data_IF_698741509969
#
_entry.id   IF_698741509969
#
_cell.length_a   1.000
_cell.length_b   1.000
_cell.length_c   1.000
_cell.angle_alpha   90.00
_cell.angle_beta   90.00
_cell.angle_gamma   90.00
#
_symmetry.space_group_name_H-M   'P 1'
#
loop_
_entity.id
_entity.type
_entity.pdbx_description
1 polymer ?
#
# COMPACT_ATOMS: atom_id res chain seq x y z
N UNK A 1 -69.36 -8.54 38.78
CA UNK A 1 -69.97 -7.39 37.72
C UNK A 1 -69.57 -8.26 36.13
N UNK A 2 -71.07 -8.39 35.34
CA UNK A 2 -70.72 -8.74 33.95
C UNK A 2 -69.31 -9.65 33.34
N UNK A 3 -69.78 -10.66 33.13
CA UNK A 3 -69.97 -11.54 32.16
C UNK A 3 -69.70 -10.93 30.88
N UNK A 4 -68.73 -10.97 29.20
CA UNK A 4 -69.22 -11.59 28.13
C UNK A 4 -68.16 -12.42 27.78
N UNK A 5 -67.67 -13.08 26.58
CA UNK A 5 -68.31 -13.80 25.88
C UNK A 5 -67.89 -15.27 24.93
N UNK A 6 -68.48 -16.69 25.09
CA UNK A 6 -67.57 -17.23 24.07
C UNK A 6 -67.38 -17.13 23.05
N UNK A 7 -65.82 -16.88 22.19
CA UNK A 7 -65.35 -17.10 20.99
C UNK A 7 -65.50 -18.75 20.54
N UNK A 8 -66.31 -19.19 19.79
CA UNK A 8 -66.13 -20.24 19.07
C UNK A 8 -65.03 -20.21 17.69
N UNK A 9 -64.32 -21.34 18.18
CA UNK A 9 -62.96 -21.29 17.28
C UNK A 9 -63.50 -21.83 15.82
N UNK A 10 -63.04 -21.14 14.99
CA UNK A 10 -63.17 -21.19 13.31
C UNK A 10 -63.16 -22.69 13.27
N UNK A 11 -63.82 -23.21 12.75
CA UNK A 11 -63.68 -24.78 11.65
C UNK A 11 -62.94 -24.62 10.75
N UNK A 12 -62.09 -23.73 10.54
CA UNK A 12 -60.54 -24.09 9.63
C UNK A 12 -59.74 -24.51 10.54
N UNK A 13 -59.61 -24.39 11.63
CA UNK A 13 -57.98 -25.12 12.60
C UNK A 13 -58.00 -26.40 11.99
N UNK A 14 -57.57 -26.69 10.84
CA UNK A 14 -56.75 -28.26 10.64
C UNK A 14 -55.70 -28.37 11.64
N UNK A 15 -56.42 -29.38 12.90
CA UNK A 15 -55.80 -29.92 14.02
C UNK A 15 -54.72 -30.74 13.21
N UNK A 16 -53.30 -30.55 12.70
CA UNK A 16 -52.51 -31.52 12.11
C UNK A 16 -51.91 -32.32 13.49
N UNK A 17 -52.10 -33.39 13.91
CA UNK A 17 -51.92 -34.22 14.77
C UNK A 17 -50.62 -35.50 14.31
N UNK A 18 -49.73 -34.77 13.60
CA UNK A 18 -48.84 -35.57 13.30
C UNK A 18 -47.15 -36.28 14.16
N UNK A 19 -47.76 -37.65 14.94
CA UNK A 19 -46.99 -38.38 15.18
C UNK A 19 -45.79 -38.84 14.65
N UNK A 20 -44.44 -38.43 14.63
CA UNK A 20 -43.90 -38.33 13.29
C UNK A 20 -42.64 -39.39 14.82
N UNK A 21 -42.51 -40.45 14.34
CA UNK A 21 -41.81 -41.29 15.22
C UNK A 21 -40.49 -40.99 14.48
N UNK A 22 -39.65 -40.46 15.27
CA UNK A 22 -37.92 -40.15 14.48
C UNK A 22 -37.21 -41.66 14.64
N UNK A 23 -37.02 -42.01 13.68
CA UNK A 23 -35.36 -42.86 13.64
C UNK A 23 -34.36 -42.40 13.80
N UNK A 24 -33.47 -42.21 14.45
CA UNK A 24 -32.89 -41.57 14.12
C UNK A 24 -31.76 -42.62 13.02
N UNK A 25 -31.43 -41.97 12.08
CA UNK A 25 -30.64 -43.04 11.26
C UNK A 25 -28.87 -43.19 11.49
N UNK A 26 -28.25 -44.31 12.22
CA UNK A 26 -26.65 -44.30 12.59
C UNK A 26 -25.71 -43.78 12.43
N UNK A 27 -25.92 -42.39 11.67
CA UNK A 27 -24.80 -41.76 11.70
C UNK A 27 -23.72 -41.37 12.66
N UNK A 28 -22.57 -42.19 12.17
CA UNK A 28 -21.58 -42.26 13.76
C UNK A 28 -20.31 -40.92 13.83
N UNK A 29 -21.32 -40.03 13.09
CA UNK A 29 -20.16 -38.56 12.68
C UNK A 29 -21.66 -37.11 12.27
N UNK A 30 -22.16 -35.98 13.23
CA UNK A 30 -22.94 -35.42 12.58
C UNK A 30 -21.62 -34.01 12.37
N UNK A 31 -21.32 -34.21 10.62
CA UNK A 31 -20.58 -33.02 10.14
C UNK A 31 -21.29 -31.61 10.69
N UNK A 32 -20.75 -30.54 11.11
CA UNK A 32 -20.99 -29.39 11.13
C UNK A 32 -20.63 -28.53 9.99
N UNK A 33 -20.76 -28.56 8.67
CA UNK A 33 -20.15 -27.43 8.24
C UNK A 33 -20.09 -26.10 8.80
N UNK A 34 -18.99 -25.82 9.17
CA UNK A 34 -19.29 -24.27 10.09
C UNK A 34 -18.30 -23.58 8.64
N UNK A 35 -19.41 -22.73 8.09
CA UNK A 35 -18.24 -21.84 6.82
C UNK A 35 -17.07 -21.18 7.90
N UNK A 36 -16.00 -21.56 7.26
CA UNK A 36 -14.40 -21.09 8.38
C UNK A 36 -15.03 -19.60 8.56
N UNK A 37 -14.75 -19.35 9.67
CA UNK A 37 -14.75 -18.15 10.08
C UNK A 37 -13.49 -17.80 10.21
N UNK A 38 -12.38 -17.89 9.76
CA UNK A 38 -10.88 -17.95 9.63
C UNK A 38 -10.83 -17.24 8.27
N UNK A 39 -11.36 -17.02 7.43
CA UNK A 39 -11.00 -16.16 6.75
C UNK A 39 -11.72 -14.48 6.81
N UNK A 40 -11.75 -14.15 7.84
CA UNK A 40 -11.63 -12.53 8.31
C UNK A 40 -11.09 -12.11 7.66
N UNK A 41 -10.42 -11.07 6.70
CA UNK A 41 -9.84 -10.49 6.00
C UNK A 41 -9.34 -9.06 6.47
N UNK A 42 -8.38 -8.90 7.69
CA UNK A 42 -7.96 -7.52 8.12
C UNK A 42 -7.86 -6.75 7.16
N UNK A 43 -7.78 -5.67 7.19
CA UNK A 43 -7.00 -4.44 5.98
C UNK A 43 -6.68 -3.60 7.07
N UNK A 44 -5.28 -3.14 6.98
CA UNK A 44 -4.80 -1.78 7.23
C UNK A 44 -4.53 -1.17 6.30
N UNK A 45 -4.81 0.50 7.04
CA UNK A 45 -4.80 1.50 5.59
C UNK A 45 -3.88 2.78 6.37
N UNK A 46 -3.12 3.53 5.84
CA UNK A 46 -2.45 4.57 5.66
C UNK A 46 -2.63 5.28 4.20
N UNK A 47 -3.05 6.84 4.72
CA UNK A 47 -2.89 7.50 3.69
C UNK A 47 -2.75 9.25 4.11
N UNK A 48 -2.10 9.75 3.14
CA UNK A 48 -1.01 11.12 3.77
C UNK A 48 -0.74 11.81 2.44
N UNK A 49 0.33 12.80 2.61
CA UNK A 49 0.30 13.53 1.51
C UNK A 49 1.87 13.81 1.70
N UNK A 50 2.80 13.59 0.41
CA UNK A 50 4.31 13.65 0.73
C UNK A 50 4.62 14.90 0.11
N UNK A 51 4.80 15.93 1.21
CA UNK A 51 5.52 17.10 0.71
C UNK A 51 6.93 17.09 0.66
N UNK A 52 7.46 18.34 0.16
CA UNK A 52 8.51 19.11 -0.16
C UNK A 52 8.62 20.39 -0.14
N UNK A 53 9.14 21.05 1.34
CA UNK A 53 8.65 22.75 1.30
C UNK A 53 6.97 22.70 0.64
N UNK A 54 6.70 22.28 1.59
CA UNK A 54 4.70 22.46 1.61
C UNK A 54 4.33 22.21 0.04
N UNK A 55 5.09 21.66 -0.68
CA UNK A 55 4.43 21.19 -2.37
C UNK A 55 4.07 19.82 -2.34
N UNK A 56 3.73 18.82 -2.46
CA UNK A 56 4.01 17.83 -3.47
C UNK A 56 4.31 17.23 -4.14
N UNK A 57 4.82 15.96 -4.07
CA UNK A 57 5.75 15.43 -4.95
C UNK A 57 5.66 13.92 -5.42
N UNK A 58 5.52 13.17 -6.82
CA UNK A 58 5.25 11.97 -6.79
C UNK A 58 6.80 11.66 -5.96
N UNK A 59 6.67 10.56 -5.32
CA UNK A 59 7.65 9.64 -4.92
C UNK A 59 6.71 8.35 -4.51
N UNK A 60 8.26 7.20 -4.07
CA UNK A 60 7.57 6.47 -3.90
C UNK A 60 7.98 5.94 -2.39
N UNK A 61 6.45 5.29 -1.96
CA UNK A 61 6.40 5.60 -0.84
C UNK A 61 6.46 4.12 0.35
N UNK A 62 6.91 3.50 1.11
CA UNK A 62 7.07 2.70 1.75
C UNK A 62 6.54 2.49 3.05
N UNK A 63 5.32 1.39 3.37
CA UNK A 63 5.07 1.24 4.91
C UNK A 63 5.39 0.03 5.03
N UNK A 64 6.07 0.67 6.54
CA UNK A 64 7.01 -0.46 7.30
C UNK A 64 6.17 -1.05 8.79
N UNK A 65 6.26 -2.24 8.96
CA UNK A 65 5.78 -2.19 10.38
C UNK A 65 6.83 -1.51 11.40
N UNK A 66 6.02 -0.92 12.58
CA UNK A 66 7.17 -0.35 13.63
C UNK A 66 6.94 -1.16 14.59
N UNK A 67 6.96 -2.48 14.77
CA UNK A 67 6.95 -3.45 15.90
C UNK A 67 7.60 -4.42 14.75
N UNK A 68 8.09 -5.85 15.38
CA UNK A 68 8.56 -7.14 14.46
C UNK A 68 7.92 -7.74 14.27
N UNK A 69 7.42 -8.49 13.33
CA UNK A 69 6.95 -9.61 13.05
C UNK A 69 7.66 -10.83 12.82
N UNK A 70 7.52 -11.62 13.70
CA UNK A 70 8.72 -12.88 13.63
C UNK A 70 10.28 -12.67 13.66
N UNK A 71 10.56 -11.18 14.91
CA UNK A 71 11.64 -11.45 15.10
C UNK A 71 12.33 -10.16 13.96
N UNK A 72 11.75 -9.98 12.48
CA UNK A 72 11.77 -9.04 11.64
C UNK A 72 10.84 -7.76 11.36
N UNK A 73 11.60 -6.62 11.19
CA UNK A 73 10.49 -5.68 10.04
C UNK A 73 10.08 -6.08 8.85
N UNK A 74 8.84 -5.91 8.73
CA UNK A 74 8.18 -6.20 7.19
C UNK A 74 8.05 -5.05 6.34
N UNK A 75 8.23 -4.55 5.42
CA UNK A 75 7.63 -4.25 4.62
C UNK A 75 6.15 -4.79 3.94
N UNK A 76 5.21 -4.04 4.28
CA UNK A 76 3.93 -4.15 4.42
C UNK A 76 2.89 -3.56 3.53
N UNK A 77 3.76 -2.57 2.59
CA UNK A 77 2.93 -2.24 1.47
C UNK A 77 3.91 -0.78 0.32
N UNK A 78 4.23 -1.03 -0.55
CA UNK A 78 4.56 0.05 -1.40
C UNK A 78 3.92 0.52 -2.46
N UNK A 79 3.76 1.90 -2.52
CA UNK A 79 3.11 2.74 -3.91
C UNK A 79 3.50 3.86 -3.87
N UNK A 80 3.47 4.38 -5.09
CA UNK A 80 3.98 5.01 -5.82
C UNK A 80 2.90 6.38 -5.22
N UNK A 81 3.46 8.04 -4.56
CA UNK A 81 2.42 9.12 -4.69
C UNK A 81 2.08 9.46 -5.81
N UNK A 82 0.92 10.30 -5.88
CA UNK A 82 0.54 10.90 -7.40
C UNK A 82 1.45 12.62 -7.48
N UNK A 83 1.53 13.17 -8.29
CA UNK A 83 2.21 14.24 -8.43
C UNK A 83 1.91 15.53 -7.46
N UNK A 84 0.63 15.25 -6.77
CA UNK A 84 0.40 16.22 -5.72
C UNK A 84 0.88 15.76 -4.19
N UNK A 85 1.31 14.75 -4.43
CA UNK A 85 2.23 13.73 -2.66
C UNK A 85 1.62 13.08 -2.72
N UNK A 86 0.05 12.88 -3.26
CA UNK A 86 -1.07 12.17 -2.77
C UNK A 86 -0.89 10.25 -2.31
N UNK A 87 -1.13 9.64 -1.77
CA UNK A 87 -1.03 8.25 -1.49
C UNK A 87 -1.73 7.69 -0.38
N UNK A 88 -2.36 6.51 -1.05
CA UNK A 88 -3.44 5.79 -0.08
C UNK A 88 -2.68 4.06 -0.22
N UNK A 89 -2.01 3.55 0.95
CA UNK A 89 -1.50 2.26 1.08
C UNK A 89 -2.31 1.73 1.71
N UNK A 90 -2.42 0.07 1.33
CA UNK A 90 -3.62 -1.08 2.48
C UNK A 90 -2.55 -2.44 2.25
N UNK A 91 -2.64 -2.76 3.39
CA UNK A 91 -2.00 -4.39 3.62
C UNK A 91 -2.95 -5.57 4.60
N UNK A 92 -2.37 -6.46 4.63
CA UNK A 92 -3.73 -7.35 4.88
C UNK A 92 -2.63 -7.69 6.30
N UNK A 93 -3.33 -8.43 7.40
CA UNK A 93 -2.73 -9.35 8.51
C UNK A 93 -2.00 -8.39 9.75
N UNK A 94 -1.53 -7.12 9.07
CA UNK A 94 -0.41 -6.59 10.16
C UNK A 94 -1.68 -5.71 10.88
N UNK A 95 -2.18 -5.41 12.49
CA UNK A 95 -2.45 -4.00 12.72
C UNK A 95 -1.68 -3.33 13.52
N UNK A 96 -0.44 -3.54 13.99
CA UNK A 96 0.67 -2.90 14.65
C UNK A 96 0.82 -1.43 14.23
N UNK A 97 1.67 -0.32 14.55
CA UNK A 97 1.91 0.82 14.40
C UNK A 97 2.83 0.49 12.97
N UNK A 98 2.54 1.95 12.25
CA UNK A 98 3.36 1.44 11.00
C UNK A 98 4.43 2.89 11.36
N UNK A 99 5.53 2.90 10.33
CA UNK A 99 6.52 3.63 9.70
C UNK A 99 6.24 3.94 8.01
N UNK A 100 5.92 4.85 7.83
CA UNK A 100 5.83 5.61 6.26
C UNK A 100 7.22 6.75 5.96
N UNK A 101 7.59 5.72 4.66
CA UNK A 101 9.29 6.32 4.65
C UNK A 101 8.76 6.83 3.17
N UNK A 102 9.16 7.78 2.45
CA UNK A 102 8.86 8.34 1.51
C UNK A 102 10.32 8.23 0.74
N UNK A 103 10.61 7.17 -0.15
CA UNK A 103 11.72 7.18 -0.89
C UNK A 103 12.02 8.13 -2.20
N UNK A 104 13.74 9.05 -1.79
CA UNK A 104 13.72 9.79 -2.75
C UNK A 104 15.13 8.61 -3.39
N UNK A 105 15.24 8.47 -4.52
CA UNK A 105 16.26 7.76 -5.67
C UNK A 105 17.18 8.62 -5.51
N UNK A 106 18.26 8.20 -4.74
CA UNK A 106 20.10 8.93 -5.01
C UNK A 106 20.56 8.83 -6.69
N UNK A 107 20.20 7.75 -7.55
CA UNK A 107 20.58 6.90 -8.29
C UNK A 107 22.13 6.65 -8.35
N UNK A 108 22.14 6.19 -9.63
CA UNK A 108 23.63 5.45 -9.24
C UNK A 108 24.94 6.36 -10.04
N UNK A 109 26.11 6.10 -9.49
CA UNK A 109 27.28 7.02 -10.13
C UNK A 109 27.34 7.04 -11.33
N UNK A 110 28.00 7.67 -12.21
CA UNK A 110 28.14 7.92 -13.58
C UNK A 110 28.88 6.73 -14.27
N UNK A 111 29.00 6.01 -15.25
CA UNK A 111 29.66 5.44 -15.86
C UNK A 111 29.81 5.66 -17.12
N UNK A 112 31.08 5.88 -17.74
CA UNK A 112 31.22 5.82 -18.81
C UNK A 112 31.18 4.75 -19.69
N UNK A 113 30.60 5.26 -21.29
CA UNK A 113 29.84 4.84 -22.29
C UNK A 113 28.86 3.59 -21.82
N UNK A 114 28.26 3.62 -20.81
CA UNK A 114 26.86 3.39 -20.48
C UNK A 114 25.77 3.40 -21.18
N UNK A 115 24.55 2.87 -21.16
CA UNK A 115 23.37 2.75 -22.39
C UNK A 115 22.46 2.80 -20.71
N UNK A 116 21.84 4.44 -21.06
CA UNK A 116 20.74 5.13 -20.07
C UNK A 116 19.45 4.74 -20.74
N UNK A 117 18.91 4.13 -20.00
CA UNK A 117 17.12 4.74 -20.30
C UNK A 117 16.47 5.07 -19.44
N UNK A 118 14.81 5.78 -20.12
CA UNK A 118 14.34 6.63 -19.39
C UNK A 118 13.83 6.47 -17.99
N UNK A 119 13.91 7.60 -17.35
CA UNK A 119 13.79 7.22 -15.43
C UNK A 119 14.89 6.83 -14.74
N UNK A 120 15.82 6.25 -15.57
CA UNK A 120 16.97 5.97 -14.81
C UNK A 120 17.69 6.98 -14.13
N UNK A 121 18.62 7.52 -12.74
CA UNK A 121 18.45 8.02 -11.81
C UNK A 121 20.22 8.41 -11.85
N UNK A 122 20.99 9.38 -12.35
CA UNK A 122 22.39 9.60 -11.98
C UNK A 122 22.59 10.79 -10.82
N UNK A 123 23.32 10.03 -9.97
CA UNK A 123 24.21 10.96 -9.19
C UNK A 123 25.75 11.70 -9.82
N UNK A 124 26.23 12.28 -9.19
CA UNK A 124 27.45 12.85 -9.80
C UNK A 124 28.59 12.90 -8.87
N UNK A 125 29.69 12.31 -9.31
CA UNK A 125 30.41 11.95 -8.29
C UNK A 125 31.26 12.87 -7.61
N UNK A 126 31.17 14.13 -7.75
CA UNK A 126 31.03 15.19 -6.51
C UNK A 126 29.44 15.43 -6.31
N UNK A 127 29.52 15.24 -5.01
CA UNK A 127 28.37 15.82 -4.32
C UNK A 127 27.62 17.18 -4.75
N UNK A 128 26.93 17.45 -5.61
CA UNK A 128 26.55 18.69 -5.49
C UNK A 128 25.04 19.32 -5.03
N UNK A 129 24.10 18.00 -4.31
CA UNK A 129 22.69 18.56 -3.84
C UNK A 129 21.49 18.10 -4.82
N UNK A 130 21.85 18.05 -6.01
CA UNK A 130 21.17 17.22 -7.38
C UNK A 130 21.24 16.19 -7.74
N UNK A 131 20.51 15.64 -8.35
CA UNK A 131 20.34 14.40 -9.29
C UNK A 131 19.63 14.63 -10.36
N UNK A 132 20.26 13.53 -11.40
CA UNK A 132 20.03 13.42 -13.11
C UNK A 132 19.10 12.88 -13.25
N UNK A 133 17.91 13.01 -13.98
CA UNK A 133 16.78 11.90 -14.17
C UNK A 133 16.74 11.60 -15.84
N UNK A 134 17.48 10.69 -16.34
CA UNK A 134 17.33 10.24 -17.73
C UNK A 134 15.70 10.45 -18.73
N UNK A 135 15.39 11.49 -19.55
CA UNK A 135 14.18 11.91 -20.24
C UNK A 135 14.68 11.51 -21.50
N UNK A 136 15.70 11.25 -22.54
CA UNK A 136 15.98 10.85 -23.12
C UNK A 136 17.23 9.88 -23.29
N UNK A 137 16.70 8.47 -24.02
CA UNK A 137 17.67 7.67 -24.22
C UNK A 137 18.90 7.65 -24.69
N UNK A 138 19.88 7.28 -24.59
CA UNK A 138 21.37 6.94 -25.11
C UNK A 138 22.50 6.82 -24.47
N UNK A 139 23.62 6.86 -25.05
CA UNK A 139 24.77 6.36 -24.51
C UNK A 139 25.64 7.01 -23.64
N UNK A 140 26.34 6.88 -23.08
CA UNK A 140 27.19 8.59 -21.80
C UNK A 140 28.51 8.63 -22.61
N UNK A 141 28.84 9.49 -22.05
CA UNK A 141 30.12 10.20 -23.12
C UNK A 141 31.34 9.33 -22.34
N UNK A 142 32.55 8.92 -22.71
CA UNK A 142 33.76 8.48 -22.39
C UNK A 142 34.28 9.15 -20.72
N UNK A 143 33.33 10.68 -20.89
CA UNK A 143 33.91 11.48 -19.27
C UNK A 143 32.40 11.87 -18.92
N UNK A 144 32.57 12.21 -17.61
CA UNK A 144 31.41 12.94 -16.82
C UNK A 144 31.51 14.12 -17.18
N UNK A 145 30.18 14.69 -17.60
CA UNK A 145 29.82 16.54 -18.35
C UNK A 145 29.94 16.73 -17.03
N UNK A 146 30.03 18.07 -16.96
CA UNK A 146 29.69 19.47 -16.28
C UNK A 146 28.29 19.37 -15.47
N UNK A 147 28.26 18.86 -14.71
CA UNK A 147 26.63 18.62 -14.39
C UNK A 147 26.22 20.43 -13.91
N UNK A 148 25.04 20.47 -14.32
CA UNK A 148 24.31 21.88 -13.88
C UNK A 148 23.85 21.92 -12.48
N UNK A 149 24.03 23.03 -12.14
CA UNK A 149 23.38 22.80 -10.67
C UNK A 149 22.08 23.58 -10.14
N UNK A 150 20.86 23.71 -11.47
CA UNK A 150 19.81 24.52 -11.56
C UNK A 150 18.80 23.47 -11.55
N UNK A 151 17.78 23.94 -10.70
CA UNK A 151 16.61 22.84 -10.81
C UNK A 151 16.01 22.93 -12.54
N UNK A 152 15.17 21.53 -13.09
CA UNK A 152 14.96 21.52 -14.40
C UNK A 152 15.93 21.66 -15.28
N UNK A 153 17.02 21.93 -14.74
CA UNK A 153 18.10 22.53 -16.35
C UNK A 153 18.70 21.06 -17.26
N UNK A 154 18.25 21.16 -18.37
CA UNK A 154 18.59 20.06 -19.40
C UNK A 154 19.99 19.78 -19.49
N UNK A 155 20.74 18.59 -19.52
CA UNK A 155 22.33 18.19 -19.36
C UNK A 155 22.38 17.07 -20.18
N UNK A 156 23.17 16.84 -21.46
CA UNK A 156 23.67 16.32 -22.39
C UNK A 156 24.85 15.40 -21.43
N UNK A 157 24.65 13.92 -21.61
CA UNK A 157 25.56 12.94 -21.17
C UNK A 157 26.12 12.13 -22.42
N UNK A 158 26.36 12.53 -23.47
CA UNK A 158 26.63 11.50 -25.00
C UNK A 158 25.80 11.62 -25.11
N UNK A 159 25.11 10.59 -25.73
CA UNK A 159 23.80 11.02 -26.27
C UNK A 159 22.63 10.87 -25.75
N UNK A 160 22.10 10.33 -24.71
CA UNK A 160 20.97 11.04 -23.57
C UNK A 160 21.34 11.86 -22.65
N UNK A 161 19.99 12.52 -22.94
CA UNK A 161 19.23 14.10 -21.77
C UNK A 161 18.87 13.30 -20.65
N UNK A 162 19.63 14.15 -20.00
CA UNK A 162 19.11 14.48 -18.14
C UNK A 162 18.87 15.34 -18.28
N UNK A 163 17.47 15.54 -16.60
CA UNK A 163 17.32 16.48 -16.31
C UNK A 163 17.45 16.63 -14.75
N UNK A 164 17.77 17.82 -14.11
CA UNK A 164 18.47 18.06 -12.97
C UNK A 164 17.02 18.51 -12.38
N UNK A 165 16.97 17.37 -11.25
CA UNK A 165 16.59 17.44 -10.06
C UNK A 165 16.96 17.33 -9.10
N UNK A 166 16.45 18.57 -7.66
CA UNK A 166 17.20 18.10 -6.66
C UNK A 166 16.93 17.01 -5.97
N UNK A 167 18.19 16.88 -5.28
CA UNK A 167 17.62 15.88 -4.31
C UNK A 167 17.64 16.14 -2.87
N UNK A 168 16.65 15.90 -2.45
CA UNK A 168 15.93 15.91 -1.20
C UNK A 168 15.70 14.52 -0.64
N UNK A 169 16.74 14.70 0.83
CA UNK A 169 16.69 13.30 1.79
C UNK A 169 15.34 12.56 1.77
N UNK A 170 16.12 11.42 2.04
CA UNK A 170 14.39 10.15 2.64
C UNK A 170 13.95 10.77 4.19
N UNK A 171 12.52 11.57 3.71
CA UNK A 171 11.57 11.31 5.01
C UNK A 171 10.60 10.27 5.36
N UNK A 172 10.84 10.24 6.42
CA UNK A 172 10.52 9.67 7.46
C UNK A 172 9.16 9.45 8.22
N UNK A 173 8.22 9.17 8.51
CA UNK A 173 7.55 9.26 9.89
C UNK A 173 6.57 8.47 10.20
N UNK A 174 6.30 8.42 11.81
CA UNK A 174 5.95 7.67 12.81
C UNK A 174 6.52 7.58 13.97
N UNK A 175 6.00 6.69 15.04
CA UNK A 175 5.09 5.24 14.40
C UNK A 175 3.36 5.96 14.56
N UNK A 176 3.43 5.61 13.46
CA UNK A 176 1.59 6.13 13.03
C UNK A 176 0.87 4.85 13.24
N UNK A 177 -0.33 4.71 14.05
CA UNK A 177 -1.81 4.12 14.33
C UNK A 177 -2.78 3.81 13.22
N UNK A 178 -2.21 2.61 12.01
CA UNK A 178 -3.15 2.50 10.86
C UNK A 178 -4.92 2.66 11.46
N UNK A 179 -5.65 2.95 10.19
CA UNK A 179 -7.26 2.48 10.37
C UNK A 179 -7.16 1.07 9.91
N UNK A 180 -7.95 -0.07 10.96
CA UNK A 180 -8.18 -1.26 11.14
C UNK A 180 -9.54 -1.31 10.53
N UNK A 181 -9.66 -2.07 9.63
CA UNK A 181 -10.90 -2.60 9.28
C UNK A 181 -11.06 -4.57 9.20
N UNK A 182 -12.19 -4.98 9.67
CA UNK A 182 -12.56 -6.50 9.75
C UNK A 182 -13.72 -6.46 8.94
N UNK A 183 -13.96 -6.89 7.57
CA UNK A 183 -15.12 -7.80 6.80
C UNK A 183 -14.79 -9.04 6.66
#
# INVERSE_FOLDING_TARGET
MATPYLLAADPRALLFDASATYVAPAATLVLFDVPDWLDRQIIGRVAGVVTVRDIGRAREVLVLSAEPIDGQYRVLAEVTSGADGAFAAQWQTYQGKVLVVGLSLFGEPFQPQRIYQVGEVLSPSEWTGFVYVCEQPGTAGAQEPVWPQAEDAAVQVGSAVFRTRQYLPIVAHGPLQPAIEVS
#
